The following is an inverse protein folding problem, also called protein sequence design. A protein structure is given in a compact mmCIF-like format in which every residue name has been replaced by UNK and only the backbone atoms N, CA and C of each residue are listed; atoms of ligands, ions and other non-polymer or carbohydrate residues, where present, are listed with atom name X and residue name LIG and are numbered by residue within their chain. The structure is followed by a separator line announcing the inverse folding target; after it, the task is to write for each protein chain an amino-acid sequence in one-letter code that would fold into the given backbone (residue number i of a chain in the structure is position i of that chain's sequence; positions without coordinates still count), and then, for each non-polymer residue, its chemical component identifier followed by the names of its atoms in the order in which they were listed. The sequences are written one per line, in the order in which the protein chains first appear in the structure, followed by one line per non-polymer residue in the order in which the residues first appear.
data_IF_973650459867
#
_entry.id   IF_973650459867
#
_cell.length_a   1.000
_cell.length_b   1.000
_cell.length_c   1.000
_cell.angle_alpha   90.00
_cell.angle_beta   90.00
_cell.angle_gamma   90.00
#
_symmetry.space_group_name_H-M   'P 1'
#
loop_
_entity.id
_entity.type
_entity.pdbx_description
1 polymer ?
#
# COMPACT_ATOMS: atom_id res chain seq x y z
N UNK A 1 -14.24 -89.29 -52.99
CA UNK A 1 -14.23 -87.92 -52.31
C UNK A 1 -15.37 -88.03 -51.69
N UNK A 2 -14.58 -87.39 -50.22
CA UNK A 2 -15.06 -87.54 -48.93
C UNK A 2 -16.42 -86.66 -48.97
N UNK A 3 -17.65 -86.94 -48.15
CA UNK A 3 -18.82 -86.43 -47.06
C UNK A 3 -20.10 -86.23 -48.15
N UNK A 4 -21.19 -86.67 -47.71
CA UNK A 4 -22.68 -86.45 -47.20
C UNK A 4 -23.43 -87.39 -46.26
N UNK A 5 -25.17 -86.80 -46.56
CA UNK A 5 -24.89 -86.97 -44.24
C UNK A 5 -26.20 -87.61 -44.37
N UNK A 6 -26.53 -88.34 -43.06
CA UNK A 6 -28.04 -87.97 -42.11
C UNK A 6 -28.79 -89.51 -42.95
N UNK A 7 -28.71 -90.02 -41.55
CA UNK A 7 -30.62 -91.19 -41.89
C UNK A 7 -30.29 -91.27 -40.29
N UNK A 8 -31.41 -91.26 -39.04
CA UNK A 8 -32.96 -90.89 -39.17
C UNK A 8 -33.53 -92.51 -38.30
N UNK A 9 -34.33 -92.01 -37.56
CA UNK A 9 -35.35 -93.16 -36.88
C UNK A 9 -34.91 -94.05 -35.02
N UNK A 10 -36.15 -93.86 -34.58
CA UNK A 10 -36.56 -93.97 -32.91
C UNK A 10 -36.56 -95.20 -32.71
N UNK A 11 -37.29 -95.62 -31.05
CA UNK A 11 -37.04 -95.44 -30.20
C UNK A 11 -38.19 -97.23 -29.74
N UNK A 12 -38.36 -97.54 -28.90
CA UNK A 12 -37.94 -97.39 -27.02
C UNK A 12 -38.00 -98.40 -26.36
N UNK A 13 -37.90 -97.97 -25.01
CA UNK A 13 -38.35 -99.14 -23.38
C UNK A 13 -37.26 -99.96 -23.16
N UNK A 14 -37.30 -100.78 -22.05
CA UNK A 14 -38.15 -100.35 -21.13
C UNK A 14 -37.80 -100.98 -19.91
N UNK A 15 -37.59 -100.51 -18.56
CA UNK A 15 -37.44 -101.45 -17.27
C UNK A 15 -36.24 -102.08 -16.81
N UNK A 16 -36.06 -102.30 -15.09
CA UNK A 16 -36.57 -102.07 -13.80
C UNK A 16 -35.52 -102.65 -13.37
N UNK A 17 -35.02 -102.03 -11.88
CA UNK A 17 -34.46 -102.99 -10.74
C UNK A 17 -34.14 -102.01 -9.76
N UNK A 18 -34.49 -101.76 -8.62
CA UNK A 18 -34.09 -101.28 -7.38
C UNK A 18 -34.06 -102.68 -6.31
N UNK A 19 -33.00 -102.40 -5.76
CA UNK A 19 -33.02 -103.05 -4.48
C UNK A 19 -31.77 -102.38 -3.12
N UNK A 20 -32.60 -102.11 -2.61
CA UNK A 20 -31.73 -101.29 -1.20
C UNK A 20 -31.48 -102.02 -0.08
N UNK A 21 -30.42 -102.11 0.92
CA UNK A 21 -30.32 -102.33 1.95
C UNK A 21 -28.64 -101.49 2.60
N UNK A 22 -28.66 -100.67 3.86
CA UNK A 22 -28.68 -100.19 4.47
C UNK A 22 -27.64 -99.59 5.33
N UNK A 23 -27.52 -98.10 5.21
CA UNK A 23 -26.45 -96.89 5.78
C UNK A 23 -26.06 -96.99 7.32
N UNK A 24 -25.03 -97.35 7.70
CA UNK A 24 -25.11 -97.11 9.72
C UNK A 24 -24.72 -95.21 9.51
N UNK A 25 -25.02 -95.01 10.62
CA UNK A 25 -25.11 -94.02 10.90
C UNK A 25 -23.65 -93.36 12.28
N UNK A 26 -22.97 -92.40 11.50
CA UNK A 26 -21.79 -91.78 12.49
C UNK A 26 -22.47 -90.30 13.24
N UNK A 27 -22.28 -90.41 14.26
CA UNK A 27 -22.38 -88.81 14.76
C UNK A 27 -21.30 -87.91 14.63
N UNK A 28 -21.11 -87.03 13.76
CA UNK A 28 -20.52 -85.66 13.50
C UNK A 28 -21.19 -84.33 14.73
N UNK A 29 -20.67 -83.53 15.60
CA UNK A 29 -20.91 -82.46 16.05
C UNK A 29 -20.92 -81.39 15.34
N UNK A 30 -22.24 -80.55 15.64
CA UNK A 30 -22.51 -79.52 14.95
C UNK A 30 -21.40 -78.49 15.15
N UNK A 31 -21.59 -78.40 13.72
CA UNK A 31 -20.35 -76.82 13.59
C UNK A 31 -20.57 -75.37 14.47
N UNK A 32 -19.98 -74.61 15.01
CA UNK A 32 -20.32 -73.32 15.36
C UNK A 32 -21.19 -72.38 14.63
N UNK A 33 -22.28 -71.91 14.84
CA UNK A 33 -22.77 -71.14 13.97
C UNK A 33 -22.72 -69.69 13.93
N UNK A 34 -22.30 -69.01 13.01
CA UNK A 34 -21.26 -67.57 12.69
C UNK A 34 -21.92 -65.96 13.04
N UNK A 35 -21.15 -65.57 13.92
CA UNK A 35 -21.89 -64.38 14.42
C UNK A 35 -22.33 -63.26 13.33
N UNK A 36 -23.03 -63.54 12.42
CA UNK A 36 -23.41 -62.92 11.19
C UNK A 36 -24.56 -61.56 11.77
N UNK A 37 -25.19 -61.98 13.11
CA UNK A 37 -26.16 -60.51 13.56
C UNK A 37 -25.15 -59.44 14.14
N UNK A 38 -23.62 -59.61 14.57
CA UNK A 38 -22.67 -58.68 15.02
C UNK A 38 -22.48 -57.31 14.11
N UNK A 39 -22.08 -58.32 13.01
CA UNK A 39 -21.11 -57.89 11.90
C UNK A 39 -22.62 -56.55 11.22
N UNK A 40 -24.14 -57.18 10.73
CA UNK A 40 -24.76 -56.26 10.15
C UNK A 40 -25.24 -54.81 11.33
N UNK A 41 -24.73 -55.59 12.58
CA UNK A 41 -24.98 -54.44 13.65
C UNK A 41 -23.83 -53.17 13.13
N UNK A 42 -22.54 -53.63 13.62
CA UNK A 42 -21.56 -52.55 13.29
C UNK A 42 -21.70 -51.99 12.12
N UNK A 43 -21.80 -52.60 10.37
CA UNK A 43 -22.33 -51.59 9.19
C UNK A 43 -23.59 -50.97 9.29
N UNK A 44 -24.75 -51.53 10.03
CA UNK A 44 -25.68 -50.17 10.80
C UNK A 44 -25.26 -48.89 11.24
N UNK A 45 -24.24 -49.09 12.43
CA UNK A 45 -23.74 -48.43 13.38
C UNK A 45 -22.82 -47.65 12.17
N UNK A 46 -21.98 -48.03 11.49
CA UNK A 46 -21.17 -46.72 10.81
C UNK A 46 -22.34 -46.15 9.98
N UNK A 47 -23.42 -47.07 9.01
CA UNK A 47 -23.87 -46.19 7.90
C UNK A 47 -24.75 -45.21 8.73
N UNK A 48 -25.32 -45.46 10.15
CA UNK A 48 -26.03 -44.13 10.88
C UNK A 48 -25.34 -43.31 11.30
N UNK A 49 -23.79 -42.90 11.73
CA UNK A 49 -22.76 -42.35 12.10
C UNK A 49 -22.69 -41.51 10.96
N UNK A 50 -22.43 -42.50 9.61
CA UNK A 50 -22.20 -41.95 8.26
C UNK A 50 -23.71 -40.29 8.24
N UNK A 51 -24.34 -41.17 8.50
CA UNK A 51 -25.79 -40.38 8.06
C UNK A 51 -26.16 -39.06 9.12
N UNK A 52 -25.31 -39.66 10.11
CA UNK A 52 -25.53 -38.72 11.28
C UNK A 52 -24.66 -37.41 11.30
N UNK A 53 -23.42 -37.29 10.80
CA UNK A 53 -22.20 -36.71 10.56
C UNK A 53 -22.69 -35.91 9.69
N UNK A 54 -23.26 -36.46 7.91
CA UNK A 54 -23.99 -35.96 7.29
C UNK A 54 -24.93 -34.99 7.20
N UNK A 55 -25.94 -35.16 8.45
CA UNK A 55 -26.85 -34.76 9.30
C UNK A 55 -26.31 -33.21 9.72
N UNK A 56 -25.58 -33.36 10.21
CA UNK A 56 -24.69 -32.29 11.20
C UNK A 56 -24.04 -31.29 10.42
N UNK A 57 -23.44 -31.54 9.39
CA UNK A 57 -22.49 -31.51 8.24
C UNK A 57 -23.37 -30.45 7.29
N UNK A 58 -24.91 -31.15 6.81
CA UNK A 58 -25.82 -30.19 6.27
C UNK A 58 -26.48 -28.73 7.21
N UNK A 59 -26.70 -29.66 8.58
CA UNK A 59 -27.62 -28.65 9.33
C UNK A 59 -26.26 -27.03 9.49
N UNK A 60 -24.66 -27.39 9.62
CA UNK A 60 -24.06 -26.78 10.02
C UNK A 60 -23.81 -25.62 8.48
N UNK A 61 -23.94 -25.74 7.71
CA UNK A 61 -24.10 -25.67 6.29
C UNK A 61 -25.11 -24.66 6.08
N UNK A 62 -26.26 -25.24 6.42
CA UNK A 62 -27.89 -24.21 6.59
C UNK A 62 -27.60 -23.26 7.46
N UNK A 63 -26.94 -23.43 8.62
CA UNK A 63 -26.54 -22.48 9.52
C UNK A 63 -26.11 -21.44 9.18
N UNK A 64 -24.90 -21.66 8.37
CA UNK A 64 -23.70 -20.98 8.16
C UNK A 64 -24.57 -19.95 6.78
N UNK A 65 -25.45 -20.44 5.56
CA UNK A 65 -25.72 -20.06 5.01
C UNK A 65 -27.06 -19.17 5.29
N UNK A 66 -27.87 -19.31 6.68
CA UNK A 66 -28.45 -18.49 7.36
C UNK A 66 -27.67 -16.96 8.29
N UNK A 67 -26.65 -17.05 8.76
CA UNK A 67 -25.88 -16.76 9.17
C UNK A 67 -25.17 -15.38 8.62
N UNK A 68 -25.05 -14.04 9.51
CA UNK A 68 -23.85 -13.09 8.83
C UNK A 68 -22.76 -12.90 9.41
N UNK A 69 -22.02 -14.46 9.08
CA UNK A 69 -20.55 -14.54 9.59
C UNK A 69 -20.05 -14.51 8.30
N UNK A 70 -18.63 -14.10 7.70
CA UNK A 70 -17.74 -14.51 6.83
C UNK A 70 -17.16 -15.35 7.39
N UNK A 71 -16.78 -15.89 6.27
CA UNK A 71 -15.98 -17.49 6.02
C UNK A 71 -14.78 -17.56 6.84
N UNK A 72 -14.36 -18.28 7.71
CA UNK A 72 -12.97 -18.62 8.58
C UNK A 72 -12.06 -18.52 8.19
N UNK A 73 -10.52 -17.72 8.27
CA UNK A 73 -9.45 -17.52 7.05
C UNK A 73 -10.02 -16.82 5.81
N UNK A 74 -10.74 -15.99 5.75
CA UNK A 74 -10.73 -14.52 4.97
C UNK A 74 -9.61 -13.29 5.08
N UNK A 75 -9.18 -13.15 4.17
CA UNK A 75 -8.21 -12.12 4.55
C UNK A 75 -8.66 -10.97 4.13
N UNK A 76 -8.79 -9.41 3.95
CA UNK A 76 -8.88 -8.19 3.49
C UNK A 76 -7.45 -7.48 3.46
N UNK A 77 -6.69 -7.06 2.77
CA UNK A 77 -5.65 -6.43 3.06
C UNK A 77 -4.44 -6.81 4.34
N UNK A 78 -4.63 -8.10 4.06
CA UNK A 78 -3.81 -8.66 5.14
C UNK A 78 -4.30 -9.05 6.18
N UNK A 79 -5.50 -8.21 6.57
CA UNK A 79 -6.00 -8.02 7.78
C UNK A 79 -7.31 -9.33 7.75
N UNK A 80 -7.58 -10.54 8.80
CA UNK A 80 -8.34 -11.40 9.20
C UNK A 80 -9.21 -10.48 9.62
N UNK A 81 -10.92 -11.30 8.91
CA UNK A 81 -11.74 -10.79 9.19
C UNK A 81 -12.83 -12.26 9.12
N UNK A 82 -12.16 -13.41 8.70
CA UNK A 82 -13.29 -14.44 9.14
C UNK A 82 -13.45 -14.81 10.06
N UNK A 83 -15.04 -15.35 10.39
CA UNK A 83 -15.29 -15.36 11.30
C UNK A 83 -16.15 -14.25 12.34
N UNK A 84 -15.88 -12.93 11.54
CA UNK A 84 -16.65 -11.77 11.94
C UNK A 84 -17.85 -12.03 11.58
N UNK A 85 -18.96 -10.96 11.84
CA UNK A 85 -19.77 -10.54 11.64
C UNK A 85 -19.67 -9.60 10.62
N UNK A 86 -21.13 -9.05 9.60
CA UNK A 86 -20.42 -8.07 8.62
C UNK A 86 -20.03 -6.67 9.08
N UNK A 87 -20.94 -6.37 10.11
CA UNK A 87 -20.71 -5.30 11.06
C UNK A 87 -19.55 -5.29 11.65
N UNK A 88 -19.14 -6.38 12.51
CA UNK A 88 -17.97 -5.91 13.17
C UNK A 88 -16.50 -5.97 11.72
N UNK A 89 -16.55 -6.56 11.01
CA UNK A 89 -15.46 -6.58 9.54
C UNK A 89 -15.52 -5.37 9.38
N UNK A 90 -16.76 -4.78 9.46
CA UNK A 90 -16.64 -3.33 8.55
C UNK A 90 -16.28 -2.53 9.54
N UNK A 91 -16.54 -2.20 10.48
CA UNK A 91 -15.58 -1.54 11.99
C UNK A 91 -14.26 -1.81 11.86
N UNK A 92 -13.49 -2.95 12.09
CA UNK A 92 -12.11 -3.10 11.93
C UNK A 92 -11.62 -3.12 10.62
N UNK A 93 -12.05 -3.21 9.39
CA UNK A 93 -11.54 -2.51 8.25
C UNK A 93 -11.28 -1.12 7.83
N UNK A 94 -12.65 -0.39 8.64
CA UNK A 94 -12.60 1.43 8.74
C UNK A 94 -11.54 1.98 9.75
N UNK A 95 -11.37 0.84 10.66
CA UNK A 95 -9.98 1.46 11.76
C UNK A 95 -8.79 1.00 11.36
N UNK A 96 -8.38 -0.23 10.82
CA UNK A 96 -7.33 -0.16 10.01
C UNK A 96 -7.09 0.55 8.56
N UNK A 97 -7.47 0.99 7.85
CA UNK A 97 -7.69 2.19 6.48
C UNK A 97 -7.31 3.39 7.40
N UNK A 98 -7.73 3.77 8.38
CA UNK A 98 -7.49 4.79 8.92
C UNK A 98 -6.54 5.25 9.74
N UNK A 99 -5.68 4.00 9.82
CA UNK A 99 -4.50 3.79 10.70
C UNK A 99 -3.58 3.37 9.64
N UNK A 100 -4.00 3.01 8.65
CA UNK A 100 -2.96 2.02 7.25
C UNK A 100 -1.71 3.15 6.80
N UNK A 101 0.07 3.29 7.51
CA UNK A 101 0.81 4.36 7.07
C UNK A 101 0.75 4.64 5.46
N UNK A 102 1.00 5.51 5.15
CA UNK A 102 2.18 5.78 3.89
C UNK A 102 2.58 6.52 3.63
N UNK A 103 4.00 5.97 3.49
CA UNK A 103 5.18 6.65 3.76
C UNK A 103 5.49 7.34 2.27
N UNK A 104 5.54 8.79 2.38
CA UNK A 104 6.32 9.81 1.17
C UNK A 104 7.63 9.88 1.82
N UNK A 105 8.74 9.88 0.50
CA UNK A 105 9.62 10.11 0.92
C UNK A 105 10.44 10.85 -0.27
N UNK A 106 11.61 11.48 -0.05
CA UNK A 106 12.37 11.77 -0.99
C UNK A 106 13.43 11.53 -0.93
N UNK A 107 13.75 10.38 -0.55
CA UNK A 107 14.59 9.29 -0.27
C UNK A 107 16.15 9.46 0.77
N UNK A 108 15.27 10.95 2.13
CA UNK A 108 16.21 11.11 3.37
C UNK A 108 15.24 11.07 3.96
N UNK A 109 14.02 11.57 4.21
CA UNK A 109 13.54 11.88 5.03
C UNK A 109 12.37 11.41 4.58
N UNK A 110 11.46 10.69 5.47
CA UNK A 110 10.14 9.86 5.41
C UNK A 110 9.09 10.96 6.22
N UNK A 111 7.87 10.80 5.25
CA UNK A 111 6.70 11.44 5.61
C UNK A 111 5.66 10.73 5.81
N UNK A 112 4.83 10.64 6.84
CA UNK A 112 3.77 9.54 7.14
C UNK A 112 2.60 10.18 6.82
N UNK A 113 2.02 9.63 6.18
CA UNK A 113 0.75 10.25 5.53
C UNK A 113 -0.56 9.43 5.91
N UNK A 114 -2.06 9.19 5.82
CA UNK A 114 -3.05 8.03 5.68
C UNK A 114 -3.39 7.89 4.20
N UNK A 115 -3.96 6.70 3.96
CA UNK A 115 -4.53 6.92 2.29
C UNK A 115 -5.47 7.73 2.48
N UNK A 116 -6.51 8.27 2.85
CA UNK A 116 -7.41 9.29 3.20
C UNK A 116 -6.75 10.74 2.64
N UNK A 117 -5.41 10.74 3.07
CA UNK A 117 -4.78 12.20 2.86
C UNK A 117 -4.37 12.00 1.41
N UNK A 118 -3.92 10.99 0.85
CA UNK A 118 -3.84 10.77 -0.99
C UNK A 118 -5.24 10.50 -1.64
N UNK A 119 -6.34 10.34 -1.20
CA UNK A 119 -7.88 10.84 -1.76
C UNK A 119 -7.64 9.08 -2.16
N UNK A 120 -7.59 8.27 -1.32
CA UNK A 120 -7.45 6.78 -1.70
C UNK A 120 -9.06 6.71 -0.46
N UNK A 121 -10.14 5.71 -0.40
CA UNK A 121 -11.18 6.08 0.50
C UNK A 121 -11.04 4.18 0.29
N UNK A 122 -11.91 3.65 1.07
CA UNK A 122 -12.08 2.30 1.11
C UNK A 122 -13.99 2.26 1.50
N UNK A 123 -14.52 1.45 0.31
CA UNK A 123 -15.44 1.04 0.08
C UNK A 123 -15.37 -0.40 1.33
N UNK A 124 -15.95 0.06 2.74
CA UNK A 124 -15.59 -1.42 3.59
C UNK A 124 -17.03 -1.99 3.36
N UNK A 125 -17.97 -0.98 2.86
CA UNK A 125 -19.40 -2.31 3.28
C UNK A 125 -19.23 -2.96 1.52
N UNK A 126 -18.72 -2.43 0.68
CA UNK A 126 -18.81 -3.53 -0.37
C UNK A 126 -18.16 -4.44 -1.13
N UNK A 127 -16.71 -3.69 0.19
CA UNK A 127 -15.64 -5.19 0.26
C UNK A 127 -15.86 -6.29 1.45
N UNK A 128 -16.51 -6.08 1.98
CA UNK A 128 -17.02 -7.14 3.27
C UNK A 128 -18.42 -7.76 2.89
N UNK A 129 -19.22 -7.37 1.42
CA UNK A 129 -20.40 -8.07 1.10
C UNK A 129 -19.56 -8.75 0.64
N UNK A 130 -18.46 -8.93 -0.45
CA UNK A 130 -17.45 -9.78 -1.57
C UNK A 130 -16.74 -10.92 -0.19
N UNK A 131 -16.33 -10.73 0.63
CA UNK A 131 -15.93 -11.24 1.55
C UNK A 131 -16.53 -12.19 2.14
N UNK A 132 -18.05 -11.81 1.96
CA UNK A 132 -19.38 -12.33 2.75
C UNK A 132 -19.95 -13.86 1.78
N UNK A 133 -19.37 -12.68 0.50
CA UNK A 133 -19.99 -13.79 -1.08
C UNK A 133 -19.32 -14.93 -1.02
N UNK A 134 -17.97 -14.97 -0.26
CA UNK A 134 -16.56 -15.93 0.10
C UNK A 134 -17.25 -16.87 0.29
N UNK A 135 -17.03 -18.18 -0.30
CA UNK A 135 -17.74 -19.85 0.30
C UNK A 135 -18.97 -19.64 0.29
N UNK A 136 -19.99 -18.88 -0.27
CA UNK A 136 -21.05 -19.33 -0.55
C UNK A 136 -21.62 -18.94 -2.20
N UNK A 137 -20.84 -19.04 -3.73
CA UNK A 137 -20.83 -19.19 -4.62
C UNK A 137 -20.24 -20.22 -5.25
N UNK A 138 -20.85 -20.90 -6.19
CA UNK A 138 -19.86 -22.16 -7.25
C UNK A 138 -18.39 -21.57 -7.28
N UNK A 139 -18.14 -20.12 -7.89
CA UNK A 139 -17.07 -20.23 -8.15
C UNK A 139 -15.92 -19.95 -6.50
N UNK A 140 -16.31 -19.69 -5.31
CA UNK A 140 -15.66 -19.28 -5.00
C UNK A 140 -15.21 -20.70 -3.60
N UNK A 141 -15.94 -21.86 -3.80
CA UNK A 141 -15.73 -23.28 -3.54
C UNK A 141 -14.47 -23.76 -3.90
N UNK A 142 -14.38 -23.34 -4.88
CA UNK A 142 -12.80 -24.00 -5.77
C UNK A 142 -11.70 -23.19 -5.31
N UNK A 143 -12.12 -22.07 -5.07
CA UNK A 143 -10.64 -21.10 -4.25
C UNK A 143 -10.87 -21.76 -2.89
N UNK A 144 -11.49 -22.38 -2.05
CA UNK A 144 -11.78 -22.80 -0.86
C UNK A 144 -10.75 -24.23 -0.72
N UNK A 145 -10.59 -24.53 -1.89
CA UNK A 145 -9.29 -25.86 -1.98
C UNK A 145 -8.02 -25.28 -1.90
N UNK A 146 -8.00 -24.26 -2.13
CA UNK A 146 -6.47 -23.53 -2.22
C UNK A 146 -5.75 -22.54 -1.51
N UNK A 147 -6.52 -22.80 0.14
CA UNK A 147 -5.99 -22.33 0.96
C UNK A 147 -6.07 -20.68 1.30
N UNK A 148 -6.73 -19.73 1.72
CA UNK A 148 -6.69 -18.62 2.40
C UNK A 148 -7.58 -17.58 1.46
N UNK A 149 -8.66 -17.17 1.64
CA UNK A 149 -9.42 -16.24 0.56
C UNK A 149 -9.03 -14.92 1.16
N UNK A 150 -7.79 -14.90 0.24
CA UNK A 150 -7.38 -13.23 0.04
C UNK A 150 -8.40 -12.30 -0.89
N UNK A 151 -9.16 -11.43 -0.14
CA UNK A 151 -10.31 -10.66 -1.06
C UNK A 151 -9.88 -9.09 -1.45
N UNK A 152 -9.81 -8.72 -2.45
CA UNK A 152 -9.41 -7.31 -2.78
C UNK A 152 -10.45 -6.59 -2.51
N UNK A 153 -9.61 -5.22 -1.68
CA UNK A 153 -10.57 -4.56 -1.17
C UNK A 153 -11.27 -3.77 -2.36
N UNK A 154 -12.55 -2.91 -2.49
CA UNK A 154 -13.21 -2.21 -2.88
C UNK A 154 -13.09 -0.68 -2.71
N UNK A 155 -11.84 0.22 -3.57
CA UNK A 155 -11.83 1.54 -2.79
C UNK A 155 -11.76 2.33 -4.30
N UNK A 156 -11.95 3.55 -4.15
CA UNK A 156 -11.40 4.50 -5.07
C UNK A 156 -9.97 5.71 -4.93
N UNK A 157 -9.72 6.54 -6.01
CA UNK A 157 -8.36 7.39 -5.75
C UNK A 157 -9.13 8.60 -6.08
N UNK A 158 -9.03 9.43 -5.75
CA UNK A 158 -9.13 10.72 -5.92
C UNK A 158 -8.07 11.50 -6.51
N UNK A 159 -7.54 11.72 -7.68
CA UNK A 159 -5.80 12.15 -7.64
C UNK A 159 -5.90 14.19 -7.48
N UNK A 160 -7.38 14.61 -8.01
CA UNK A 160 -7.00 16.13 -6.72
C UNK A 160 -6.97 16.08 -5.62
N UNK A 161 -7.34 15.17 -4.74
CA UNK A 161 -6.86 15.50 -3.29
C UNK A 161 -5.32 14.77 -2.98
N UNK A 162 -5.24 13.83 -3.81
CA UNK A 162 -3.67 13.91 -3.93
C UNK A 162 -2.61 14.92 -4.37
N UNK A 163 -2.68 15.56 -5.22
CA UNK A 163 -2.07 17.09 -5.74
C UNK A 163 -2.44 17.73 -4.43
N UNK A 164 -3.51 18.24 -4.14
CA UNK A 164 -3.62 19.08 -3.17
C UNK A 164 -2.77 18.97 -1.59
N UNK A 165 -2.14 17.60 -1.36
CA UNK A 165 -1.51 17.15 -0.24
C UNK A 165 -0.34 17.29 -1.04
N UNK A 166 0.49 17.07 -1.99
CA UNK A 166 1.53 17.42 -2.83
C UNK A 166 1.97 19.12 -2.99
N UNK A 167 1.13 19.94 -3.32
CA UNK A 167 1.24 21.67 -3.36
C UNK A 167 1.79 21.60 -2.16
N UNK A 168 0.86 21.06 -0.56
CA UNK A 168 0.86 21.53 0.71
C UNK A 168 2.55 21.00 1.24
N UNK A 169 3.25 19.80 0.60
CA UNK A 169 4.20 19.43 0.98
C UNK A 169 5.46 20.07 -0.37
N UNK A 170 5.02 20.26 -1.07
CA UNK A 170 6.06 21.16 -1.55
C UNK A 170 6.00 22.90 -1.63
N UNK A 171 5.56 23.45 -0.27
CA UNK A 171 5.53 24.36 0.34
C UNK A 171 6.55 24.62 1.37
N UNK A 172 6.07 23.39 2.09
CA UNK A 172 7.01 22.85 3.15
C UNK A 172 8.33 22.28 3.04
N UNK A 173 8.45 21.51 1.96
CA UNK A 173 9.67 21.22 1.27
C UNK A 173 10.92 22.05 0.22
N UNK A 174 10.34 23.00 0.10
CA UNK A 174 10.78 24.66 -0.98
C UNK A 174 11.92 24.95 0.16
N UNK A 175 13.39 24.60 -0.67
CA UNK A 175 14.62 25.08 -0.04
C UNK A 175 15.13 26.17 -0.63
N UNK A 176 14.88 28.08 -0.75
CA UNK A 176 15.38 28.90 -1.95
C UNK A 176 16.74 28.45 -2.12
N UNK A 177 17.16 28.48 -3.60
CA UNK A 177 18.49 28.62 -4.25
C UNK A 177 18.97 29.83 -3.36
N UNK A 178 20.25 29.96 -2.73
CA UNK A 178 21.17 31.24 -2.26
C UNK A 178 22.34 31.14 -2.90
N UNK A 179 22.68 32.64 -3.77
CA UNK A 179 23.28 33.01 -4.45
C UNK A 179 24.83 33.08 -4.24
N UNK A 180 26.15 32.57 -4.68
CA UNK A 180 27.46 33.03 -4.23
C UNK A 180 27.20 34.47 -3.96
N UNK A 181 28.25 34.58 -2.65
CA UNK A 181 27.65 36.25 -1.92
C UNK A 181 29.50 37.07 -1.29
N UNK A 182 29.09 37.65 -0.89
CA UNK A 182 30.64 38.33 -0.10
C UNK A 182 30.03 38.62 1.28
N UNK A 183 31.23 38.06 2.35
CA UNK A 183 31.01 38.36 3.53
C UNK A 183 32.49 39.14 4.00
N UNK A 184 32.35 40.01 5.37
CA UNK A 184 33.24 41.09 5.54
C UNK A 184 33.98 39.66 6.81
N UNK A 185 35.05 39.37 7.29
CA UNK A 185 35.70 38.37 8.28
C UNK A 185 37.28 38.61 8.30
N UNK A 186 37.10 39.34 9.51
CA UNK A 186 38.44 40.02 10.09
C UNK A 186 39.42 40.87 8.82
N UNK A 187 38.57 42.03 8.55
CA UNK A 187 38.75 43.22 7.89
C UNK A 187 39.00 42.54 6.40
N UNK A 188 38.50 41.29 6.16
CA UNK A 188 38.46 41.01 4.73
C UNK A 188 37.31 40.28 3.82
N UNK A 189 36.85 41.28 2.40
CA UNK A 189 36.03 40.21 2.06
C UNK A 189 36.39 38.66 1.47
N UNK A 190 35.46 37.93 1.86
CA UNK A 190 35.47 36.70 1.71
C UNK A 190 34.33 36.42 0.30
N UNK A 191 34.45 35.48 -0.51
CA UNK A 191 33.54 34.74 -1.36
C UNK A 191 32.66 33.44 -0.01
N UNK A 192 31.29 33.98 -0.14
CA UNK A 192 30.79 32.50 0.19
C UNK A 192 29.96 31.86 -0.45
N UNK A 193 30.06 30.28 -0.60
CA UNK A 193 29.83 29.48 -1.72
C UNK A 193 28.15 29.69 -1.98
N UNK A 194 27.68 29.51 -3.33
CA UNK A 194 26.58 29.23 -3.40
C UNK A 194 25.58 27.86 -3.14
N UNK A 195 24.45 27.94 -2.69
CA UNK A 195 23.74 26.91 -2.26
C UNK A 195 22.17 26.30 -3.61
N UNK A 196 22.12 25.60 -3.84
CA UNK A 196 21.34 24.98 -4.49
C UNK A 196 19.88 24.68 -3.99
N UNK A 197 19.03 25.75 -4.20
CA UNK A 197 17.67 25.13 -4.18
C UNK A 197 16.68 24.17 -4.11
N UNK A 198 16.04 23.60 -3.58
CA UNK A 198 15.41 22.46 -3.72
C UNK A 198 13.48 22.76 -4.16
N UNK A 199 13.31 21.99 -4.70
CA UNK A 199 11.82 22.13 -4.96
C UNK A 199 11.38 20.75 -5.14
N UNK A 200 9.73 20.01 -4.85
CA UNK A 200 9.19 19.02 -5.41
C UNK A 200 8.26 19.40 -6.26
N UNK A 201 9.00 18.68 -7.22
CA UNK A 201 8.22 18.30 -8.71
C UNK A 201 6.68 17.19 -8.30
N UNK A 202 5.75 18.33 -8.16
CA UNK A 202 4.11 17.95 -7.52
C UNK A 202 4.09 17.25 -9.27
N UNK A 203 4.01 17.50 -10.48
CA UNK A 203 3.89 16.96 -11.56
C UNK A 203 4.07 15.48 -11.83
N UNK A 204 5.48 15.44 -11.66
CA UNK A 204 6.32 14.29 -11.69
C UNK A 204 6.18 13.16 -10.66
N UNK A 205 5.60 13.93 -9.47
CA UNK A 205 5.17 13.12 -8.01
C UNK A 205 4.14 12.14 -8.24
N UNK A 206 2.78 13.35 -8.67
CA UNK A 206 2.03 13.10 -8.98
C UNK A 206 1.79 12.11 -10.13
N UNK A 207 2.20 12.08 -11.35
CA UNK A 207 2.32 11.00 -12.04
C UNK A 207 2.66 9.54 -11.90
N UNK A 208 3.53 9.79 -11.38
CA UNK A 208 3.98 8.18 -10.63
C UNK A 208 3.67 7.47 -9.54
N UNK A 209 2.62 8.28 -8.72
CA UNK A 209 1.46 7.83 -8.41
C UNK A 209 0.20 7.34 -8.78
N UNK A 210 -0.22 8.19 -9.86
CA UNK A 210 -1.09 7.84 -10.70
C UNK A 210 -0.99 6.58 -12.04
N UNK A 211 0.16 6.66 -12.24
CA UNK A 211 0.60 5.23 -12.89
C UNK A 211 -0.07 3.77 -12.18
N UNK A 212 0.13 4.27 -11.02
CA UNK A 212 -0.28 2.90 -9.89
C UNK A 212 -0.40 3.08 -8.80
N UNK A 213 -1.78 3.29 -8.54
CA UNK A 213 -1.91 4.11 -6.71
C UNK A 213 -2.54 2.52 -6.22
N UNK A 214 -2.82 1.59 -7.16
CA UNK A 214 -2.77 0.36 -5.76
C UNK A 214 -1.91 0.00 -5.03
N UNK A 215 -0.44 -0.35 -6.30
CA UNK A 215 0.75 -0.29 -5.64
C UNK A 215 1.39 0.51 -4.34
N UNK A 216 0.87 1.39 -4.34
CA UNK A 216 1.50 2.60 -3.36
C UNK A 216 0.69 2.19 -2.29
N UNK A 217 -0.75 1.55 -2.23
CA UNK A 217 -1.47 1.31 -1.45
C UNK A 217 -0.79 -0.33 -0.35
N UNK A 218 -0.45 -0.47 -1.74
CA UNK A 218 0.05 -2.41 -0.84
C UNK A 218 1.97 -2.30 -0.66
N UNK A 219 2.39 -1.42 -0.91
CA UNK A 219 3.66 -1.10 -0.89
C UNK A 219 3.53 -0.02 0.42
N UNK A 220 2.71 0.08 0.78
CA UNK A 220 2.61 1.61 1.98
C UNK A 220 3.06 2.84 1.65
N UNK A 221 3.92 2.97 0.40
CA UNK A 221 4.51 4.54 0.49
C UNK A 221 4.93 4.90 -0.97
N UNK A 222 5.79 5.42 -1.66
CA UNK A 222 5.56 6.22 -2.59
C UNK A 222 7.33 7.19 -2.64
N UNK A 223 7.49 7.54 -3.53
CA UNK A 223 8.86 8.30 -3.80
C UNK A 223 8.24 9.78 -4.20
N UNK A 224 8.73 10.81 -3.60
CA UNK A 224 8.75 12.33 -3.60
C UNK A 224 10.16 12.73 -4.69
N UNK A 225 9.11 13.33 -5.92
CA UNK A 225 10.65 13.67 -6.56
C UNK A 225 11.00 14.86 -6.98
N UNK A 226 12.40 15.45 -6.32
CA UNK A 226 12.64 16.58 -6.09
C UNK A 226 13.77 16.88 -7.36
N UNK A 227 13.64 18.41 -7.55
CA UNK A 227 14.65 19.02 -8.68
C UNK A 227 15.38 20.00 -7.71
N UNK A 228 16.67 20.04 -8.42
CA UNK A 228 17.63 21.13 -8.34
C UNK A 228 17.72 22.23 -8.92
N UNK A 229 17.15 23.26 -8.00
CA UNK A 229 17.10 24.61 -8.56
C UNK A 229 18.25 25.84 -8.43
N UNK A 230 19.29 26.08 -9.59
CA UNK A 230 20.40 26.62 -9.50
C UNK A 230 20.36 28.37 -9.41
N UNK A 231 21.33 28.78 -7.85
CA UNK A 231 20.98 30.14 -7.77
C UNK A 231 21.52 30.97 -9.02
N UNK A 232 20.72 32.40 -8.81
CA UNK A 232 20.64 33.35 -10.23
C UNK A 232 22.63 33.53 -10.35
N UNK A 233 23.47 33.37 -9.59
CA UNK A 233 24.64 33.80 -9.12
C UNK A 233 25.29 31.85 -8.61
N UNK A 234 26.31 31.52 -9.68
CA UNK A 234 26.34 30.49 -8.71
C UNK A 234 28.02 30.30 -9.32
N UNK A 235 29.00 30.84 -10.04
CA UNK A 235 30.26 31.15 -10.53
C UNK A 235 30.87 31.94 -9.53
N UNK A 236 31.53 31.45 -8.37
CA UNK A 236 32.32 32.17 -7.38
C UNK A 236 33.36 32.99 -7.95
N UNK A 237 34.02 32.45 -8.94
CA UNK A 237 35.47 33.09 -9.59
C UNK A 237 34.56 34.80 -10.15
N UNK A 238 33.37 34.69 -10.96
CA UNK A 238 32.58 36.45 -10.87
C UNK A 238 32.65 37.16 -9.92
N UNK A 239 32.15 36.37 -8.84
CA UNK A 239 32.32 36.86 -7.14
C UNK A 239 33.23 37.62 -6.64
N UNK A 240 34.42 36.47 -6.94
CA UNK A 240 35.68 37.08 -6.43
C UNK A 240 36.55 38.01 -7.33
N UNK A 241 36.03 38.06 -8.71
CA UNK A 241 36.09 39.78 -9.26
C UNK A 241 35.82 41.00 -8.86
N UNK A 242 34.72 40.58 -8.52
CA UNK A 242 33.65 41.98 -8.27
C UNK A 242 34.31 42.56 -6.99
N UNK A 243 35.01 41.46 -5.77
CA UNK A 243 35.58 41.99 -4.15
C UNK A 243 36.14 43.12 -4.59
N UNK A 244 36.96 43.34 -5.56
CA UNK A 244 37.99 43.96 -5.76
C UNK A 244 37.25 45.87 -6.41
N UNK A 245 35.95 45.75 -6.18
CA UNK A 245 35.09 47.47 -6.22
C UNK A 245 35.02 47.64 -5.05
N UNK A 246 34.94 46.76 -4.01
CA UNK A 246 34.55 47.19 -2.39
C UNK A 246 35.77 48.17 -1.78
N UNK A 247 35.60 48.78 -0.90
CA UNK A 247 36.05 50.01 -0.01
C UNK A 247 35.57 49.40 1.17
N UNK A 248 36.73 49.35 1.93
CA UNK A 248 36.74 49.15 3.57
C UNK A 248 36.53 50.42 4.15
N UNK A 249 35.85 51.26 3.44
CA UNK A 249 35.92 52.47 3.83
C UNK A 249 34.22 53.09 4.66
N UNK A 250 34.26 53.97 5.94
CA UNK A 250 33.15 54.33 6.85
C UNK A 250 32.09 55.35 5.43
N UNK A 251 30.94 54.53 5.05
CA UNK A 251 29.69 55.21 4.56
C UNK A 251 28.70 56.49 5.61
N UNK A 252 28.71 57.20 4.58
CA UNK A 252 27.60 58.39 5.41
C UNK A 252 26.25 58.40 5.25
N UNK A 253 25.19 57.87 6.06
CA UNK A 253 23.87 58.44 5.73
C UNK A 253 23.68 59.61 6.03
N UNK A 254 22.72 60.34 5.20
CA UNK A 254 22.15 61.33 5.36
C UNK A 254 20.73 61.48 5.71
N UNK A 255 20.24 61.46 7.22
CA UNK A 255 18.61 61.37 7.44
C UNK A 255 17.96 62.51 7.40
N UNK A 256 16.92 62.63 7.04
CA UNK A 256 16.23 63.95 8.13
C UNK A 256 15.13 63.48 8.51
N UNK A 257 15.21 63.88 10.04
CA UNK A 257 13.88 63.97 10.39
C UNK A 257 13.09 64.87 10.38
N UNK A 258 11.76 64.99 9.80
CA UNK A 258 10.94 66.16 9.36
C UNK A 258 9.76 66.76 10.55
N UNK A 259 10.24 65.71 11.59
CA UNK A 259 9.01 66.38 13.08
C UNK A 259 10.27 67.37 13.00
N UNK A 260 11.33 66.99 13.45
CA UNK A 260 12.21 68.08 14.66
C UNK A 260 13.14 69.12 13.25
N UNK A 261 12.85 68.66 11.87
CA UNK A 261 12.91 69.60 10.80
C UNK A 261 14.71 69.52 11.10
N UNK A 262 15.06 68.36 11.22
CA UNK A 262 16.72 68.03 11.46
C UNK A 262 17.42 67.08 10.21
N UNK A 263 18.60 67.78 9.91
CA UNK A 263 19.50 66.36 9.45
C UNK A 263 20.33 65.78 10.61
N UNK A 264 20.71 64.71 9.88
CA UNK A 264 21.99 63.15 10.46
C UNK A 264 22.63 63.06 9.58
N UNK A 265 24.19 63.44 9.84
CA UNK A 265 25.23 62.42 9.52
C UNK A 265 25.05 61.26 10.19
N UNK A 266 24.99 60.38 9.58
CA UNK A 266 25.55 58.82 10.39
C UNK A 266 26.20 57.98 9.67
N UNK A 267 27.84 58.36 10.29
CA UNK A 267 28.79 57.15 9.91
C UNK A 267 28.49 55.95 10.05
N UNK A 268 28.50 54.86 9.24
CA UNK A 268 28.02 53.61 9.07
C UNK A 268 29.63 52.90 8.74
N UNK A 269 30.27 51.87 9.99
CA UNK A 269 31.21 50.93 9.37
C UNK A 269 31.15 49.77 8.61
N UNK A 270 32.33 49.67 8.17
CA UNK A 270 32.36 48.33 7.42
C UNK A 270 31.60 47.22 7.25
N UNK A 271 31.88 47.08 8.99
CA UNK A 271 30.68 45.29 8.95
C UNK A 271 29.47 45.81 9.41
N UNK A 272 28.98 46.62 9.58
CA UNK A 272 27.49 47.27 9.63
C UNK A 272 27.06 47.37 7.74
N UNK A 273 27.90 48.03 7.32
CA UNK A 273 26.77 48.53 5.96
C UNK A 273 27.45 47.07 4.80
N UNK A 274 28.54 46.03 5.14
CA UNK A 274 28.52 45.10 4.45
C UNK A 274 27.79 44.12 4.04
N UNK A 275 26.51 43.93 5.51
CA UNK A 275 25.49 43.36 6.12
C UNK A 275 24.59 43.26 4.63
N UNK A 276 24.25 44.47 4.37
CA UNK A 276 22.94 44.90 3.20
C UNK A 276 23.48 44.96 1.96
N UNK A 277 24.38 44.30 1.64
CA UNK A 277 25.35 44.47 0.03
C UNK A 277 25.12 43.20 -0.32
N UNK A 278 24.60 42.93 -1.22
CA UNK A 278 24.16 41.14 -2.03
C UNK A 278 24.84 41.81 -3.28
N UNK A 279 25.11 40.25 -3.64
CA UNK A 279 25.47 39.95 -5.80
C UNK A 279 23.87 39.27 -6.31
N UNK A 280 23.73 40.19 -7.32
CA UNK A 280 22.58 39.49 -8.02
C UNK A 280 22.89 39.84 -9.93
N UNK A 281 22.09 38.67 -10.57
CA UNK A 281 22.27 39.64 -12.13
C UNK A 281 20.91 40.48 -12.38
N UNK A 282 21.69 41.58 -12.94
CA UNK A 282 20.71 42.48 -13.50
C UNK A 282 19.47 41.67 -14.49
N UNK A 283 18.48 42.29 -15.59
CA UNK A 283 18.10 41.93 -16.93
C UNK A 283 19.21 41.87 -17.93
N UNK A 284 20.10 42.36 -17.67
CA UNK A 284 21.12 41.37 -19.00
C UNK A 284 21.67 40.84 -18.70
N UNK A 285 22.01 39.90 -17.66
CA UNK A 285 22.66 38.90 -17.24
C UNK A 285 23.71 39.28 -16.80
N UNK A 286 24.11 40.53 -16.05
CA UNK A 286 25.25 41.19 -15.75
C UNK A 286 25.21 41.03 -14.15
N UNK A 287 26.31 40.37 -13.75
CA UNK A 287 26.64 40.40 -12.21
C UNK A 287 26.48 42.31 -11.62
N UNK A 288 25.73 42.54 -10.66
CA UNK A 288 25.92 43.53 -10.08
C UNK A 288 26.11 43.84 -8.08
N UNK A 289 26.09 45.01 -8.17
CA UNK A 289 25.91 45.03 -6.66
C UNK A 289 24.36 45.51 -6.33
N UNK A 290 23.54 44.35 -5.16
CA UNK A 290 22.13 44.79 -4.60
C UNK A 290 22.34 45.71 -3.45
N UNK A 291 21.37 46.15 -2.99
CA UNK A 291 20.86 46.69 -1.41
C UNK A 291 20.12 46.24 -1.22
N UNK A 292 20.34 45.11 0.20
CA UNK A 292 19.34 44.33 1.09
C UNK A 292 18.82 45.77 1.60
N UNK A 293 17.46 45.98 0.93
CA UNK A 293 16.17 47.01 1.47
C UNK A 293 16.12 46.45 2.91
N UNK A 294 15.81 45.47 3.19
CA UNK A 294 14.92 44.82 4.56
C UNK A 294 15.94 44.96 5.21
N UNK A 295 17.30 44.75 4.87
CA UNK A 295 18.45 44.99 6.16
C UNK A 295 18.91 46.46 6.35
N UNK A 296 18.98 47.16 5.72
CA UNK A 296 18.70 48.32 5.90
C UNK A 296 17.93 49.12 6.42
N UNK A 297 16.03 48.99 6.40
CA UNK A 297 15.39 49.11 7.02
C UNK A 297 15.32 48.82 8.58
N UNK A 298 15.60 47.48 8.62
CA UNK A 298 15.73 47.22 10.23
C UNK A 298 17.05 48.23 11.26
N UNK A 299 17.77 48.44 10.55
CA UNK A 299 18.68 49.08 10.70
C UNK A 299 18.60 50.69 11.36
N UNK A 300 17.29 51.09 10.38
CA UNK A 300 17.09 52.57 10.66
C UNK A 300 15.87 52.53 11.97
N UNK A 301 14.88 51.35 11.69
CA UNK A 301 14.13 51.27 12.49
C UNK A 301 14.57 51.12 13.96
N UNK A 302 15.62 50.35 14.61
CA UNK A 302 15.68 50.23 15.52
C UNK A 302 16.11 51.13 16.36
#
# INVERSE_FOLDING_TARGET
MDSQPTIFVPPPGKQNGRSSSPNNERWVPAPPQPKRRRIWLWLLLFLGFGFFVALLLLGGIAYFYTSNWILPGTTVLGRNIGGMTQAEATAVLMEDWQHRPITLSDGHTPYNYTPNDLGMTLDTAATVNLAYQQGRTAASLGQLLRSVADVPPVWSYDPAQAEALLNHLAEELYTPPANAGVMLVDDKFIVTPPFDGIVLDVAVTLDAINRNPAQVLITGGAVLMTQSVPPAVADTALVEAKIGDLRLTAVSLHAYDPIRNERRDIAIDPATWSQWVSLGMDASSQLVWQLDEVALAGYLDG
#
